data_IF_622555579109
#
_entry.id   IF_622555579109
#
_cell.length_a   1.000
_cell.length_b   1.000
_cell.length_c   1.000
_cell.angle_alpha   90.00
_cell.angle_beta   90.00
_cell.angle_gamma   90.00
#
_symmetry.space_group_name_H-M   'P 1'
#
loop_
_entity.id
_entity.type
_entity.pdbx_description
1 polymer ?
#
# COMPACT_ATOMS: atom_id res chain seq x y z
N UNK A 1 -0.85 -0.30 24.81
CA UNK A 1 -1.54 -0.01 23.26
C UNK A 1 -0.11 0.54 22.31
N UNK A 2 0.13 -0.33 21.54
CA UNK A 2 1.29 -0.39 20.58
C UNK A 2 0.64 0.89 19.43
N UNK A 3 1.67 1.55 19.08
CA UNK A 3 1.91 2.66 18.65
C UNK A 3 1.03 3.07 17.00
N UNK A 4 0.11 3.59 16.51
CA UNK A 4 -0.49 3.54 15.28
C UNK A 4 1.23 2.92 14.31
N UNK A 5 2.24 4.19 14.43
CA UNK A 5 2.79 4.27 13.51
C UNK A 5 4.09 2.25 13.94
N UNK A 6 3.92 2.07 15.10
CA UNK A 6 4.91 0.69 14.99
C UNK A 6 4.40 -0.27 14.78
N UNK A 7 2.89 -0.14 14.69
CA UNK A 7 1.65 -0.86 14.14
C UNK A 7 1.82 -1.52 13.00
N UNK A 8 1.97 0.03 12.00
CA UNK A 8 2.43 -0.10 10.53
C UNK A 8 3.38 -0.16 10.05
N UNK A 9 4.73 -0.02 10.72
CA UNK A 9 6.10 -0.27 10.40
C UNK A 9 5.99 -2.15 10.78
N UNK A 10 5.48 -2.90 11.46
CA UNK A 10 5.10 -4.03 12.11
C UNK A 10 4.74 -4.89 10.68
N UNK A 11 3.65 -3.72 10.31
CA UNK A 11 2.46 -4.95 9.29
C UNK A 11 3.72 -4.79 7.78
N UNK A 12 3.97 -3.40 7.72
CA UNK A 12 5.19 -3.75 6.60
C UNK A 12 6.41 -4.88 6.44
N UNK A 13 6.92 -5.14 7.60
CA UNK A 13 8.18 -5.90 8.03
C UNK A 13 7.40 -7.06 7.89
N UNK A 14 6.39 -7.84 8.01
CA UNK A 14 5.83 -9.14 7.84
C UNK A 14 4.96 -9.12 6.33
N UNK A 15 4.84 -8.12 5.89
CA UNK A 15 4.57 -8.17 4.38
C UNK A 15 2.75 -8.33 4.53
N UNK A 16 2.15 -7.94 5.78
CA UNK A 16 0.52 -7.88 5.77
C UNK A 16 -0.35 -6.94 5.39
N UNK A 17 -0.30 -7.02 3.73
CA UNK A 17 -1.27 -6.27 2.88
C UNK A 17 -2.49 -6.12 3.77
N UNK A 18 -2.45 -7.30 4.55
CA UNK A 18 -4.13 -6.80 4.91
C UNK A 18 -4.20 -6.08 6.24
N UNK A 19 -3.21 -5.73 7.22
CA UNK A 19 -3.45 -5.06 8.17
C UNK A 19 -3.06 -3.91 7.65
N UNK A 20 -2.06 -3.63 6.85
CA UNK A 20 -1.99 -2.46 6.35
C UNK A 20 -3.17 -1.58 5.63
N UNK A 21 -3.75 -2.28 5.28
CA UNK A 21 -5.38 -1.93 4.73
C UNK A 21 -6.27 -1.81 5.47
N UNK A 22 -6.20 -2.15 6.34
CA UNK A 22 -7.15 -1.25 8.02
C UNK A 22 -6.69 -0.29 8.17
N UNK A 23 -5.07 -0.03 8.26
CA UNK A 23 -4.96 1.34 8.76
C UNK A 23 -4.62 2.31 7.60
N UNK A 24 -4.55 2.12 6.32
CA UNK A 24 -4.84 2.91 4.93
C UNK A 24 -6.28 3.40 4.99
N UNK A 25 -7.26 2.68 5.71
CA UNK A 25 -8.97 2.57 5.65
C UNK A 25 -9.34 3.40 6.86
N UNK A 26 -7.77 3.76 7.36
CA UNK A 26 -8.25 4.53 9.02
C UNK A 26 -7.67 6.09 8.69
N UNK A 27 -7.11 6.14 7.57
CA UNK A 27 -6.94 7.24 7.36
C UNK A 27 -5.05 7.51 7.33
N UNK A 28 -4.18 6.54 7.85
CA UNK A 28 -2.56 6.76 7.73
C UNK A 28 -2.24 6.12 6.38
N UNK A 29 -1.51 7.69 6.12
CA UNK A 29 -1.01 7.96 4.46
C UNK A 29 -0.05 6.82 4.39
N UNK A 30 1.21 6.46 5.64
CA UNK A 30 1.95 5.93 5.38
C UNK A 30 2.42 4.39 5.30
N UNK A 31 0.60 3.51 5.66
CA UNK A 31 -0.23 2.52 5.67
C UNK A 31 -0.09 3.05 3.98
N UNK A 32 -0.38 3.88 3.31
CA UNK A 32 -1.13 3.54 1.65
C UNK A 32 0.55 3.31 1.12
N UNK A 33 1.47 3.87 1.17
CA UNK A 33 2.61 4.10 0.87
C UNK A 33 3.48 2.76 1.14
N UNK A 34 3.28 2.31 1.96
CA UNK A 34 3.45 0.69 2.35
C UNK A 34 3.16 -0.37 1.55
N UNK A 35 1.54 -0.04 1.41
CA UNK A 35 0.67 -0.53 0.26
C UNK A 35 1.60 -0.67 -0.91
N UNK A 36 1.96 0.16 -1.75
CA UNK A 36 1.85 0.51 -3.04
C UNK A 36 3.17 -0.11 -3.12
N UNK A 37 4.32 -0.30 -1.73
CA UNK A 37 5.24 -0.75 -2.22
C UNK A 37 5.45 -2.09 -2.57
N UNK A 38 4.48 -2.60 -1.31
CA UNK A 38 4.78 -4.24 -1.83
C UNK A 38 3.94 -4.82 -2.46
N UNK A 39 3.02 -4.16 -2.99
CA UNK A 39 2.46 -4.20 -4.77
C UNK A 39 2.87 -4.61 -5.48
N UNK A 40 3.96 -3.58 -5.59
CA UNK A 40 5.23 -3.07 -6.25
C UNK A 40 6.38 -4.64 -7.22
N UNK A 41 6.34 -4.60 -5.00
CA UNK A 41 7.67 -5.85 -5.30
C UNK A 41 6.92 -7.37 -5.68
N UNK A 42 5.42 -7.23 -5.34
CA UNK A 42 4.35 -8.59 -6.02
C UNK A 42 3.88 -8.67 -7.20
N UNK A 43 4.01 -7.58 -7.98
CA UNK A 43 3.68 -7.28 -9.08
C UNK A 43 2.25 -7.48 -9.09
N UNK A 44 1.48 -6.91 -8.06
CA UNK A 44 0.38 -6.61 -7.34
C UNK A 44 -0.52 -5.77 -7.89
N UNK A 45 -0.64 -6.11 -9.48
CA UNK A 45 -1.15 -4.84 -10.00
C UNK A 45 -3.26 -4.30 -9.83
N UNK A 46 -3.70 -5.86 -9.19
CA UNK A 46 -5.40 -5.58 -9.08
C UNK A 46 -5.17 -4.90 -7.55
N UNK A 47 -4.08 -4.56 -6.39
CA UNK A 47 -4.01 -4.24 -5.66
C UNK A 47 -3.25 -2.38 -5.82
N UNK A 48 -2.81 -2.43 -6.44
CA UNK A 48 -2.04 -1.06 -7.18
C UNK A 48 -3.79 -0.38 -7.96
N UNK A 49 -4.15 -1.11 -8.52
CA UNK A 49 -5.63 -0.24 -9.25
C UNK A 49 -6.31 -0.06 -8.21
N UNK A 50 -6.64 -0.84 -7.17
CA UNK A 50 -7.33 -0.31 -6.21
C UNK A 50 -6.87 0.51 -5.72
N UNK A 51 -5.78 0.77 -4.76
CA UNK A 51 -5.22 2.23 -4.50
C UNK A 51 -5.09 3.33 -5.43
N UNK A 52 -4.97 2.94 -6.58
CA UNK A 52 -5.04 4.62 -7.33
C UNK A 52 -6.89 4.84 -7.47
N UNK A 53 -7.59 3.87 -7.67
CA UNK A 53 -9.21 4.55 -7.26
C UNK A 53 -9.33 4.79 -6.43
N UNK A 54 -8.71 4.35 -5.28
CA UNK A 54 -9.04 5.01 -3.86
C UNK A 54 -8.35 6.33 -3.58
N UNK A 55 -7.61 6.63 -4.75
CA UNK A 55 -7.06 8.10 -4.86
C UNK A 55 -5.36 8.16 -4.73
N UNK A 56 -4.67 7.06 -4.31
CA UNK A 56 -3.30 7.31 -4.49
C UNK A 56 -2.80 7.45 -5.74
N UNK A 57 -2.05 8.60 -5.48
CA UNK A 57 -1.58 9.20 -6.99
C UNK A 57 0.10 8.14 -7.73
N UNK A 58 0.53 7.87 -6.74
CA UNK A 58 1.76 6.62 -6.53
C UNK A 58 1.27 5.36 -7.22
N UNK A 59 0.23 5.24 -6.26
CA UNK A 59 -0.11 3.46 -7.11
C UNK A 59 -0.66 3.82 -9.18
N UNK A 60 -1.65 5.04 -8.87
CA UNK A 60 -1.57 5.12 -10.00
C UNK A 60 -0.10 5.15 -11.25
N UNK A 61 0.96 6.02 -10.66
CA UNK A 61 1.72 6.15 -11.70
C UNK A 61 2.41 4.95 -11.67
N UNK A 62 2.74 3.92 -10.74
CA UNK A 62 3.52 2.56 -10.75
C UNK A 62 2.77 1.46 -11.67
N UNK A 63 1.59 1.63 -11.17
CA UNK A 63 0.49 1.03 -12.29
C UNK A 63 0.71 1.19 -13.48
N UNK A 64 0.95 2.07 -14.02
CA UNK A 64 1.44 2.95 -15.59
C UNK A 64 2.77 2.48 -15.76
N UNK A 65 3.49 2.37 -15.45
CA UNK A 65 4.76 2.11 -15.37
C UNK A 65 4.64 0.63 -15.84
N UNK A 66 4.20 -0.43 -14.54
CA UNK A 66 4.13 -1.33 -14.84
C UNK A 66 3.50 -2.06 -15.72
N UNK A 67 2.27 -1.57 -16.54
CA UNK A 67 1.62 -2.02 -17.38
C UNK A 67 2.11 -1.58 -18.87
N UNK A 68 3.19 -0.61 -18.61
CA UNK A 68 3.71 -0.79 -20.29
C UNK A 68 4.89 -0.86 -20.14
N UNK A 69 5.19 -2.08 -19.57
CA UNK A 69 6.76 -3.08 -19.54
C UNK A 69 6.54 -4.50 -19.90
#
# INVERSE_FOLDING_TARGET
MTDPEEAIELAAERGDSTELRKWAAEGYSDAVDLLVELATEREDLDELRRLARDGSQTAAEVLAELEDE
#
